data_IF_541139634626
#
_entry.id   IF_541139634626
#
_cell.length_a   1.000
_cell.length_b   1.000
_cell.length_c   1.000
_cell.angle_alpha   90.00
_cell.angle_beta   90.00
_cell.angle_gamma   90.00
#
_symmetry.space_group_name_H-M   'P 1'
#
loop_
_entity.id
_entity.type
_entity.pdbx_description
1 polymer ?
#
# COMPACT_ATOMS: atom_id res chain seq x y z
N UNK A 1 -4.75 -9.13 11.54
CA UNK A 1 -4.85 -7.48 11.37
C UNK A 1 -6.47 -6.93 11.91
N UNK A 2 -6.49 -6.06 12.24
CA UNK A 2 -7.59 -5.45 12.69
C UNK A 2 -7.66 -4.24 11.47
N UNK A 3 -9.00 -3.75 11.23
CA UNK A 3 -9.36 -2.65 10.28
C UNK A 3 -9.22 -1.58 10.90
N UNK A 4 -9.65 -1.37 12.29
CA UNK A 4 -9.81 -0.42 12.83
C UNK A 4 -8.51 -0.06 13.06
N UNK A 5 -7.55 -0.56 13.35
CA UNK A 5 -6.19 -0.52 13.87
C UNK A 5 -5.48 0.62 12.76
N UNK A 6 -5.40 -0.52 11.35
CA UNK A 6 -4.90 -0.02 10.37
C UNK A 6 -5.42 1.29 9.77
N UNK A 7 -6.32 1.69 10.14
CA UNK A 7 -7.47 3.11 9.98
C UNK A 7 -6.95 3.86 10.81
N UNK A 8 -6.58 4.30 11.84
CA UNK A 8 -5.95 4.50 12.64
C UNK A 8 -4.69 4.93 12.47
N UNK A 9 -3.98 3.75 12.34
CA UNK A 9 -2.21 3.86 11.83
C UNK A 9 -1.62 4.46 10.72
N UNK A 10 -2.78 4.91 9.92
CA UNK A 10 -3.16 5.06 8.20
C UNK A 10 -3.27 6.66 8.91
N UNK A 11 -4.66 6.78 9.75
CA UNK A 11 -4.48 8.71 9.51
C UNK A 11 -3.44 9.46 10.39
N UNK A 12 -2.96 8.39 11.49
CA UNK A 12 -1.60 8.99 12.25
C UNK A 12 -0.64 9.56 10.89
N UNK A 13 -0.34 8.53 10.32
CA UNK A 13 0.59 8.37 9.58
C UNK A 13 0.43 9.78 7.90
N UNK A 14 -1.21 10.22 7.26
CA UNK A 14 -1.42 10.70 6.88
C UNK A 14 -1.08 12.10 7.27
N UNK A 15 -1.29 12.23 8.87
CA UNK A 15 -1.46 13.48 9.46
C UNK A 15 0.28 14.05 9.20
N UNK A 16 1.19 13.42 9.87
CA UNK A 16 2.22 13.43 9.83
C UNK A 16 3.51 13.64 9.05
N UNK A 17 2.86 12.97 7.30
CA UNK A 17 3.23 12.98 6.03
C UNK A 17 2.11 12.26 5.08
N UNK A 18 2.05 13.85 4.83
CA UNK A 18 0.74 14.00 4.12
C UNK A 18 1.18 14.11 2.42
N UNK A 19 2.49 13.37 1.98
CA UNK A 19 3.12 12.83 0.82
C UNK A 19 2.57 11.30 0.38
N UNK A 20 2.04 11.05 1.51
CA UNK A 20 1.60 9.15 1.77
C UNK A 20 -0.07 8.98 1.69
N UNK A 21 -0.68 9.90 0.47
CA UNK A 21 -1.70 9.92 0.10
C UNK A 21 -2.89 8.60 -0.06
N UNK A 22 -2.42 8.10 -0.62
CA UNK A 22 -3.13 6.89 -0.43
C UNK A 22 -2.28 5.58 0.13
N UNK A 23 -3.26 5.39 1.15
CA UNK A 23 -2.51 4.21 2.32
C UNK A 23 -3.14 2.31 2.20
N UNK A 24 -2.47 1.51 1.43
CA UNK A 24 -2.63 -0.17 0.97
C UNK A 24 -2.47 -0.87 2.60
N UNK A 25 -3.73 -1.76 3.15
CA UNK A 25 -2.77 -2.89 3.79
C UNK A 25 -3.55 -3.66 2.88
N UNK A 26 -2.36 -4.93 2.57
CA UNK A 26 -3.49 -6.23 1.46
C UNK A 26 -2.68 -7.46 2.36
N UNK A 27 -3.73 -8.68 2.24
CA UNK A 27 -2.82 -9.74 2.61
C UNK A 27 -3.49 -10.57 1.60
N UNK A 28 -3.36 -11.87 0.77
CA UNK A 28 -3.85 -13.01 0.07
C UNK A 28 -4.42 -12.64 -1.20
N UNK A 29 -3.66 -11.46 -1.87
CA UNK A 29 -3.67 -11.32 -3.10
C UNK A 29 -5.07 -9.96 -2.90
N UNK A 30 -5.41 -9.65 -1.74
CA UNK A 30 -6.38 -8.92 -1.60
C UNK A 30 -6.46 -7.40 -1.09
N UNK A 31 -6.52 -6.12 -0.88
CA UNK A 31 -6.75 -5.34 -0.30
C UNK A 31 -7.59 -5.46 0.94
N UNK A 32 -7.21 -5.44 2.19
CA UNK A 32 -7.70 -5.42 3.76
C UNK A 32 -8.11 -3.76 3.79
N UNK A 33 -7.61 -3.03 3.64
CA UNK A 33 -7.90 -1.77 4.27
C UNK A 33 -7.51 -0.73 3.14
N UNK A 34 -8.19 0.38 3.02
CA UNK A 34 -7.11 1.23 2.04
C UNK A 34 -8.34 2.48 2.48
N UNK A 35 -6.96 3.95 2.19
CA UNK A 35 -7.67 5.32 2.44
C UNK A 35 -8.45 5.70 1.53
N UNK A 36 -8.64 5.26 0.43
CA UNK A 36 -9.70 5.79 -0.42
C UNK A 36 -10.73 4.97 -1.00
N UNK A 37 -11.49 4.84 -1.04
CA UNK A 37 -12.66 4.03 -2.29
C UNK A 37 -12.22 3.86 -3.62
N UNK A 38 -11.62 2.48 -3.68
CA UNK A 38 -11.62 2.44 -4.91
C UNK A 38 -12.24 0.75 -5.58
N UNK A 39 -12.75 0.69 -6.89
CA UNK A 39 -13.17 -0.99 -7.43
C UNK A 39 -12.22 -1.88 -7.77
N UNK A 40 -11.50 -2.41 -7.19
CA UNK A 40 -10.28 -3.22 -7.53
C UNK A 40 -10.48 -5.02 -6.55
N UNK A 41 -10.69 -5.81 -7.42
CA UNK A 41 -11.06 -6.89 -6.22
C UNK A 41 -9.57 -8.33 -6.22
N UNK A 42 -8.49 -7.71 -7.01
CA UNK A 42 -7.41 -8.50 -7.34
C UNK A 42 -6.08 -7.59 -7.39
N UNK A 43 -5.28 -7.19 -6.34
CA UNK A 43 -3.89 -7.16 -6.87
C UNK A 43 -2.67 -7.70 -6.43
N UNK A 44 -3.28 -9.39 -6.89
CA UNK A 44 -2.21 -9.79 -6.36
C UNK A 44 -0.95 -10.32 -7.87
N UNK A 45 -1.66 -9.53 -8.89
CA UNK A 45 -0.58 -9.62 -10.30
C UNK A 45 0.32 -7.92 -10.21
N UNK A 46 -0.02 -7.31 -9.18
CA UNK A 46 0.82 -5.57 -8.95
C UNK A 46 1.84 -6.04 -8.56
N UNK A 47 2.92 -5.00 -9.26
CA UNK A 47 4.38 -5.08 -8.81
C UNK A 47 5.38 -5.07 -7.34
N UNK A 48 4.31 -4.02 -6.91
CA UNK A 48 4.61 -3.69 -5.51
C UNK A 48 4.10 -4.57 -4.36
N UNK A 49 2.61 -5.47 -4.63
CA UNK A 49 2.46 -6.32 -3.86
C UNK A 49 2.78 -7.37 -4.17
N UNK A 50 3.49 -8.03 -5.50
CA UNK A 50 4.09 -9.05 -5.61
C UNK A 50 5.59 -9.59 -5.31
N UNK A 51 6.20 -8.59 -4.69
CA UNK A 51 7.46 -7.91 -4.40
C UNK A 51 7.47 -8.30 -2.54
N UNK A 52 6.34 -7.40 -2.05
CA UNK A 52 6.25 -7.24 -0.80
C UNK A 52 6.29 -8.66 -0.21
N UNK A 53 5.18 -9.03 -0.73
CA UNK A 53 4.28 -10.56 0.11
C UNK A 53 5.88 -11.56 0.34
N UNK A 54 6.97 -11.18 -1.03
CA UNK A 54 8.13 -12.14 -0.91
C UNK A 54 9.02 -11.75 0.20
N UNK A 55 8.84 -10.53 0.50
CA UNK A 55 9.35 -10.20 2.37
C UNK A 55 10.34 -9.04 1.32
N UNK A 56 10.00 -8.58 0.35
CA UNK A 56 11.14 -7.24 0.01
C UNK A 56 10.32 -6.03 0.11
N UNK A 57 11.08 -4.51 0.33
CA UNK A 57 10.77 -3.38 0.25
C UNK A 57 10.53 -3.50 -1.33
N UNK A 58 9.79 -2.74 -2.09
CA UNK A 58 10.11 -1.95 -3.19
C UNK A 58 9.21 -0.51 -3.58
N UNK A 59 9.77 -0.48 -4.76
CA UNK A 59 9.31 0.62 -5.22
C UNK A 59 9.05 0.46 -6.67
N UNK A 60 8.01 1.13 -6.75
CA UNK A 60 7.59 1.17 -8.42
C UNK A 60 8.15 2.09 -9.70
N UNK A 61 8.19 1.52 -10.71
CA UNK A 61 8.42 2.93 -11.46
C UNK A 61 7.17 3.67 -12.10
N UNK A 62 7.36 5.02 -12.08
CA UNK A 62 5.78 5.75 -12.27
C UNK A 62 5.08 5.30 -13.22
N UNK A 63 3.69 5.39 -12.59
CA UNK A 63 2.31 4.96 -13.13
C UNK A 63 1.24 5.45 -12.96
N UNK A 64 0.19 5.67 -13.80
CA UNK A 64 -1.32 6.02 -13.23
C UNK A 64 -2.38 5.00 -12.93
N UNK A 65 -2.29 5.53 -11.71
CA UNK A 65 -2.97 4.44 -10.65
C UNK A 65 -4.49 4.26 -10.89
N UNK A 66 -5.44 3.45 -10.49
CA UNK A 66 -6.36 3.34 -10.53
C UNK A 66 -7.64 4.50 -10.19
N UNK A 67 -8.17 5.19 -10.94
CA UNK A 67 -9.47 6.20 -10.25
C UNK A 67 -8.63 7.54 -10.39
N UNK A 68 -7.19 8.22 -10.84
CA UNK A 68 -7.26 9.00 -11.12
C UNK A 68 -6.35 9.46 -12.22
N UNK A 69 -5.72 10.67 -13.04
CA UNK A 69 -4.88 10.78 -13.86
C UNK A 69 -3.33 10.99 -13.67
N UNK A 70 -3.39 11.41 -11.90
CA UNK A 70 -1.95 11.49 -11.61
C UNK A 70 -1.19 10.41 -11.65
N UNK A 71 0.16 10.42 -12.15
CA UNK A 71 1.36 9.31 -12.13
C UNK A 71 1.81 9.37 -10.90
N UNK A 72 2.11 8.22 -10.57
CA UNK A 72 2.36 8.05 -8.90
C UNK A 72 3.56 6.99 -9.16
N UNK A 73 4.45 6.67 -8.02
CA UNK A 73 5.22 6.03 -7.50
C UNK A 73 4.23 4.99 -6.27
N UNK A 74 4.40 3.71 -6.20
CA UNK A 74 3.94 2.91 -4.98
C UNK A 74 5.25 2.16 -4.43
N UNK A 75 5.34 2.84 -3.10
CA UNK A 75 6.38 2.46 -1.86
C UNK A 75 5.33 0.76 -1.37
N UNK A 76 5.87 -0.40 -1.27
CA UNK A 76 5.41 -1.46 -0.24
C UNK A 76 6.39 -2.09 0.32
N UNK A 77 6.07 -2.35 1.69
CA UNK A 77 7.00 -3.26 2.40
C UNK A 77 5.95 -4.53 3.00
N UNK A 78 7.15 -5.49 3.36
CA UNK A 78 6.19 -6.49 4.44
C UNK A 78 5.85 -6.27 5.49
N UNK A 79 4.62 -6.73 5.96
CA UNK A 79 3.72 -6.71 7.36
C UNK A 79 4.62 -7.63 7.86
N UNK A 80 5.20 -7.80 8.84
CA UNK A 80 5.71 -9.22 9.50
C UNK A 80 4.95 -9.38 10.58
N UNK A 81 5.01 -10.90 11.49
CA UNK A 81 4.37 -11.31 12.34
C UNK A 81 5.78 -11.37 13.15
N UNK A 82 5.53 -11.91 14.52
CA UNK A 82 6.65 -11.98 15.65
C UNK A 82 7.57 -13.14 15.23
N UNK A 83 7.31 -13.96 14.40
CA UNK A 83 8.25 -14.84 13.81
C UNK A 83 9.23 -14.27 12.89
N UNK A 84 9.09 -12.90 11.84
CA UNK A 84 9.21 -12.43 10.71
C UNK A 84 8.50 -13.18 9.72
N UNK A 85 7.60 -13.84 9.58
CA UNK A 85 6.88 -14.17 8.52
C UNK A 85 6.09 -13.62 8.07
N UNK A 86 5.90 -13.33 6.73
CA UNK A 86 5.62 -12.13 5.84
C UNK A 86 3.93 -12.67 5.60
N UNK A 87 2.89 -11.89 6.78
CA UNK A 87 1.65 -11.72 6.77
C UNK A 87 0.79 -11.17 5.95
N UNK A 88 1.25 -10.00 5.56
CA UNK A 88 0.37 -8.68 4.60
C UNK A 88 1.46 -7.80 4.23
N UNK A 89 0.92 -7.04 3.35
CA UNK A 89 1.70 -5.79 2.60
C UNK A 89 1.05 -4.55 3.37
N UNK A 90 2.08 -3.56 3.47
CA UNK A 90 1.62 -2.10 3.74
C UNK A 90 2.26 -1.79 2.59
N UNK A 91 1.29 -0.88 1.58
CA UNK A 91 2.24 0.32 0.89
C UNK A 91 1.03 1.54 0.51
N UNK A 92 1.95 2.58 0.10
CA UNK A 92 1.45 3.87 -0.20
C UNK A 92 1.72 4.42 -2.13
N UNK A 93 0.69 5.29 -2.52
CA UNK A 93 1.32 6.49 -3.36
C UNK A 93 1.70 7.22 -2.86
N UNK A 94 2.37 7.99 -3.83
CA UNK A 94 2.95 8.72 -3.94
C UNK A 94 3.24 9.65 -5.03
N UNK A 95 2.65 10.98 -5.19
CA UNK A 95 2.42 11.62 -6.66
C UNK A 95 3.83 11.67 -6.82
N UNK A 96 4.75 11.85 -8.03
CA UNK A 96 5.85 12.12 -8.80
C UNK A 96 6.02 13.60 -8.69
N UNK A 97 5.00 14.44 -8.50
CA UNK A 97 5.19 16.08 -8.91
C UNK A 97 5.37 16.50 -6.86
N UNK A 98 5.07 15.47 -5.79
CA UNK A 98 5.69 15.94 -4.46
C UNK A 98 6.76 15.16 -3.91
N UNK A 99 7.58 14.66 -5.18
CA UNK A 99 9.20 14.23 -5.01
C UNK A 99 10.35 15.60 -5.60
#
# INVERSE_FOLDING_TARGET
>A
MDRNEHRKAFEHLQADHPEFQILYSAAKGKLFYITRQVDIEDISFRPWYSEAIKGKCYISEPYIPVGTDDTCITLSVPILNENKETIGVLASDIKVRDI
#
